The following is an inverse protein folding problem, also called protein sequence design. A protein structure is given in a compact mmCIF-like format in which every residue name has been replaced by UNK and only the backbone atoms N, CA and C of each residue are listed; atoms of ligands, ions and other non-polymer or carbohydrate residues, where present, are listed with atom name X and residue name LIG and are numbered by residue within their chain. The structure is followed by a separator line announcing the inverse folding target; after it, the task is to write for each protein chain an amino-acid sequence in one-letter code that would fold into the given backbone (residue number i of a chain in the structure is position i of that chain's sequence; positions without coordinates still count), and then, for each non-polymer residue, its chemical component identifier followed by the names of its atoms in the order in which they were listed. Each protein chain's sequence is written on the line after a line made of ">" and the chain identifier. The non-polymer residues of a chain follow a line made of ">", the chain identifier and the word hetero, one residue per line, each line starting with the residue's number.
data_IF_813253188879
#
_entry.id   IF_813253188879
#
_cell.length_a   1.000
_cell.length_b   1.000
_cell.length_c   1.000
_cell.angle_alpha   90.00
_cell.angle_beta   90.00
_cell.angle_gamma   90.00
#
_symmetry.space_group_name_H-M   'P 1'
#
loop_
_entity.id
_entity.type
_entity.pdbx_description
1 polymer ?
#
# COMPACT_ATOMS: atom_id res chain seq x y z
N UNK A 1 6.73 14.31 21.11
CA UNK A 1 6.05 14.19 19.53
C UNK A 1 7.07 13.16 19.08
N UNK A 2 6.98 11.92 18.45
CA UNK A 2 7.95 10.95 17.77
C UNK A 2 7.17 11.11 16.23
N UNK A 3 8.15 11.75 15.11
CA UNK A 3 8.26 10.94 14.11
C UNK A 3 8.12 9.34 13.35
N UNK A 4 7.82 8.95 12.42
CA UNK A 4 7.83 7.76 12.36
C UNK A 4 7.54 7.88 10.73
N UNK A 5 8.26 6.85 10.15
CA UNK A 5 8.01 6.70 8.61
C UNK A 5 6.91 5.26 8.41
N UNK A 6 6.11 5.90 7.62
CA UNK A 6 5.19 5.28 6.96
C UNK A 6 5.02 5.41 5.63
N UNK A 7 4.45 3.98 5.00
CA UNK A 7 4.84 3.61 3.57
C UNK A 7 3.45 2.74 3.35
N UNK A 8 2.89 3.40 2.52
CA UNK A 8 1.48 3.10 1.83
C UNK A 8 1.76 3.15 0.64
N UNK A 9 0.66 1.83 0.04
CA UNK A 9 0.53 1.45 -1.01
C UNK A 9 -0.65 1.44 -1.78
N UNK A 10 -1.60 1.45 -0.79
CA UNK A 10 -3.17 1.24 -1.46
C UNK A 10 -3.68 3.00 -1.07
N UNK A 11 -5.10 2.73 -0.66
CA UNK A 11 -6.21 3.76 -0.94
C UNK A 11 -5.24 5.26 -0.16
N UNK A 12 -4.59 5.14 0.74
CA UNK A 12 -3.87 6.24 1.76
C UNK A 12 -3.03 7.10 0.58
N UNK A 13 -2.18 6.43 -0.31
CA UNK A 13 -1.63 7.53 -1.50
C UNK A 13 -2.18 8.61 -2.17
N UNK A 14 -1.52 9.37 -2.86
CA UNK A 14 -2.00 10.47 -3.18
C UNK A 14 -3.10 10.08 -4.39
N UNK A 15 -4.04 11.07 -4.28
CA UNK A 15 -5.31 10.75 -5.41
C UNK A 15 -6.20 9.77 -4.75
N UNK A 16 -5.71 9.24 -3.94
CA UNK A 16 -6.92 8.49 -3.05
C UNK A 16 -7.90 8.81 -1.97
N UNK A 17 -8.69 8.32 -2.12
CA UNK A 17 -9.90 9.06 -0.78
C UNK A 17 -9.66 9.27 0.40
N UNK A 18 -8.41 8.04 1.02
CA UNK A 18 -8.25 8.18 2.23
C UNK A 18 -6.58 8.88 2.59
N UNK A 19 -6.92 9.79 1.69
CA UNK A 19 -5.09 10.46 2.01
C UNK A 19 -5.20 11.78 2.27
N UNK A 20 -6.61 11.85 2.78
CA UNK A 20 -6.85 13.50 3.87
C UNK A 20 -6.22 13.43 4.66
N UNK A 21 -6.21 11.97 5.82
CA UNK A 21 -5.24 11.44 6.80
C UNK A 21 -3.77 11.66 6.92
N UNK A 22 -3.12 11.81 5.43
CA UNK A 22 -1.62 12.33 4.77
C UNK A 22 -1.72 13.66 4.24
N UNK A 23 -2.84 14.94 4.33
CA UNK A 23 -2.56 15.26 3.44
C UNK A 23 -1.34 16.82 4.19
N UNK A 24 -1.50 16.42 6.13
CA UNK A 24 -0.58 17.36 6.96
C UNK A 24 0.72 17.19 6.81
N UNK A 25 0.93 15.45 6.35
CA UNK A 25 2.48 15.01 6.30
C UNK A 25 3.47 15.00 5.86
N UNK A 26 4.49 14.75 6.10
CA UNK A 26 5.48 15.08 4.60
C UNK A 26 6.07 14.28 4.11
N UNK A 27 5.78 14.10 2.68
CA UNK A 27 6.42 13.03 1.60
C UNK A 27 7.68 13.21 1.30
N UNK A 28 8.17 12.08 1.81
CA UNK A 28 9.92 11.83 1.27
C UNK A 28 10.06 11.13 -0.24
N UNK A 29 9.38 10.21 -0.46
CA UNK A 29 9.60 9.35 -1.75
C UNK A 29 8.37 8.67 -2.15
N UNK A 30 8.46 8.45 -3.73
CA UNK A 30 7.82 6.91 -4.15
C UNK A 30 8.95 5.98 -4.19
N UNK A 31 8.26 4.94 -3.82
CA UNK A 31 9.68 3.38 -3.47
C UNK A 31 8.94 2.25 -3.69
N UNK A 32 9.86 1.33 -3.38
CA UNK A 32 9.43 0.21 -3.02
C UNK A 32 10.10 -0.69 -2.32
N UNK A 33 9.45 -1.47 -1.84
CA UNK A 33 9.79 -3.00 -0.67
C UNK A 33 11.62 -3.21 -1.04
N UNK A 34 12.45 -3.42 -0.12
CA UNK A 34 13.35 -3.41 -0.79
C UNK A 34 13.37 -5.05 -1.46
N UNK A 35 12.55 -6.60 -0.89
CA UNK A 35 12.43 -7.45 -0.74
C UNK A 35 11.62 -7.86 -1.73
N UNK A 36 11.49 -8.85 -2.68
CA UNK A 36 10.24 -8.96 -3.41
C UNK A 36 9.95 -10.46 -2.69
N UNK A 37 9.06 -10.38 -1.54
CA UNK A 37 8.38 -10.91 -0.64
C UNK A 37 6.88 -11.20 -0.38
N UNK A 38 5.95 -10.18 -1.51
CA UNK A 38 4.67 -9.73 -1.28
C UNK A 38 4.35 -10.15 -2.57
N UNK A 39 2.66 -10.36 -2.11
CA UNK A 39 1.52 -10.25 -3.09
C UNK A 39 0.92 -9.32 -2.55
N UNK A 40 0.60 -8.42 -3.89
CA UNK A 40 -0.89 -7.73 -3.76
C UNK A 40 -2.19 -8.12 -4.21
N UNK A 41 -3.08 -8.12 -3.23
CA UNK A 41 -4.34 -8.68 -3.86
C UNK A 41 -5.61 -7.44 -3.74
N UNK A 42 -6.42 -7.71 -4.73
CA UNK A 42 -7.34 -6.75 -4.90
C UNK A 42 -8.72 -6.89 -4.12
N UNK A 43 -8.64 -6.18 -2.85
CA UNK A 43 -10.40 -6.17 -2.32
C UNK A 43 -11.27 -5.92 -2.78
N UNK A 44 -11.45 -5.05 -4.16
CA UNK A 44 -12.59 -4.57 -4.41
C UNK A 44 -12.04 -3.47 -4.59
N UNK A 45 -12.04 -2.80 -3.23
CA UNK A 45 -12.06 -1.21 -3.13
C UNK A 45 -10.89 -0.67 -2.89
N UNK A 46 -9.67 -1.46 -2.42
CA UNK A 46 -8.24 -1.49 -2.16
C UNK A 46 -8.14 -2.00 -2.00
N UNK A 47 -6.24 -2.32 -2.42
CA UNK A 47 -5.35 -3.19 -2.11
C UNK A 47 -5.24 -3.87 -0.83
N UNK A 48 -4.78 -5.26 -0.64
CA UNK A 48 -4.19 -5.70 0.86
C UNK A 48 -2.51 -6.53 0.19
N UNK A 49 -1.53 -6.32 1.41
CA UNK A 49 -0.24 -6.47 1.40
C UNK A 49 -0.37 -8.01 2.18
N UNK A 50 0.51 -9.08 1.46
CA UNK A 50 0.05 -10.08 2.16
C UNK A 50 1.83 -10.70 1.65
N UNK A 51 2.67 -11.85 3.18
CA UNK A 51 3.84 -11.99 2.71
C UNK A 51 3.60 -13.66 2.20
N UNK A 52 5.05 -13.55 1.30
CA UNK A 52 5.46 -15.09 0.68
C UNK A 52 4.97 -15.06 -0.76
N UNK A 53 4.90 -14.01 -1.21
CA UNK A 53 5.02 -14.15 -2.98
C UNK A 53 6.21 -13.77 -3.34
N UNK A 54 5.89 -13.40 -4.70
CA UNK A 54 7.42 -13.12 -5.12
C UNK A 54 7.30 -11.64 -5.82
N UNK A 55 6.85 -10.52 -5.30
CA UNK A 55 6.94 -9.52 -5.65
C UNK A 55 7.16 -8.15 -4.74
N UNK A 56 7.64 -7.25 -5.47
CA UNK A 56 7.98 -5.66 -4.22
C UNK A 56 6.77 -5.14 -4.53
N UNK A 57 6.24 -3.95 -3.42
CA UNK A 57 5.31 -3.56 -3.04
C UNK A 57 5.85 -1.80 -3.64
N UNK A 58 5.16 -1.25 -4.80
CA UNK A 58 5.16 0.09 -4.91
C UNK A 58 4.70 0.87 -4.24
N UNK A 59 5.03 1.96 -3.63
CA UNK A 59 4.10 2.46 -2.92
C UNK A 59 4.69 4.35 -2.40
N UNK A 60 4.44 5.42 -1.35
CA UNK A 60 4.69 6.66 -0.90
C UNK A 60 4.89 6.05 0.04
N UNK A 61 6.18 6.90 1.01
CA UNK A 61 6.98 7.23 2.00
C UNK A 61 6.34 8.46 2.35
N UNK A 62 5.79 8.53 3.60
CA UNK A 62 5.75 9.53 4.33
C UNK A 62 6.57 9.99 6.05
N UNK A 63 6.73 10.51 6.32
CA UNK A 63 7.15 10.86 7.85
C UNK A 63 5.47 11.86 8.56
N UNK A 64 5.36 10.44 9.92
CA UNK A 64 3.91 11.22 10.08
C UNK A 64 4.63 11.07 11.68
N UNK A 65 3.44 12.18 12.71
CA UNK A 65 3.56 12.20 13.84
C UNK A 65 2.85 11.04 14.35
N UNK A 66 2.52 10.79 15.94
CA UNK A 66 1.79 10.09 16.88
C UNK A 66 0.26 9.76 16.65
N UNK A 67 -0.07 11.15 16.77
CA UNK A 67 -1.60 10.98 15.96
C UNK A 67 -1.75 10.93 14.90
N UNK A 68 -1.55 11.31 13.65
CA UNK A 68 -1.61 10.60 12.22
C UNK A 68 -1.79 9.38 12.40
N UNK A 69 -0.50 8.78 13.22
CA UNK A 69 -0.50 7.28 12.54
C UNK A 69 -1.23 6.31 13.79
N UNK A 70 -1.70 6.88 14.69
CA UNK A 70 -3.02 6.29 15.51
C UNK A 70 -3.85 6.66 14.72
N UNK A 71 -4.50 7.77 14.01
CA UNK A 71 -5.22 7.88 13.10
C UNK A 71 -5.75 6.61 12.42
N UNK A 72 -4.43 6.59 11.23
CA UNK A 72 -4.01 5.45 10.59
C UNK A 72 -4.65 4.04 11.18
N UNK A 73 -3.80 3.71 11.94
CA UNK A 73 -3.99 2.61 12.77
C UNK A 73 -5.29 2.85 12.98
N UNK A 74 -6.35 3.56 13.09
CA UNK A 74 -7.81 3.13 13.89
C UNK A 74 -8.44 3.12 12.24
N UNK A 75 -8.20 3.51 11.21
CA UNK A 75 -8.67 3.33 9.32
C UNK A 75 -8.05 2.09 9.16
N UNK A 76 -6.83 1.56 9.46
CA UNK A 76 -6.53 -0.02 8.91
C UNK A 76 -7.00 -0.73 9.72
N UNK A 77 -7.88 -0.50 10.95
CA UNK A 77 -7.86 -1.61 11.86
C UNK A 77 -7.04 -2.38 12.78
N UNK A 78 -6.00 -1.87 12.76
CA UNK A 78 -4.59 -2.79 13.02
C UNK A 78 -4.89 -3.45 14.47
N UNK A 79 -4.37 -4.82 14.28
CA UNK A 79 -4.15 -5.91 15.01
C UNK A 79 -5.88 -6.60 14.80
N UNK A 80 -6.50 -6.35 13.99
CA UNK A 80 -7.82 -7.03 13.03
C UNK A 80 -8.06 -7.16 11.99
N UNK A 81 -7.56 -6.22 10.84
CA UNK A 81 -7.66 -6.41 9.78
C UNK A 81 -6.06 -6.56 8.93
N UNK A 82 -5.74 -5.31 9.24
CA UNK A 82 -4.47 -5.36 8.78
C UNK A 82 -3.83 -5.25 10.06
N UNK A 83 -2.41 -5.47 9.74
CA UNK A 83 -1.79 -5.03 11.17
C UNK A 83 0.01 -4.28 10.49
N UNK A 84 0.38 -3.51 11.41
CA UNK A 84 1.52 -2.97 11.17
C UNK A 84 3.62 -3.55 11.07
N UNK A 85 3.87 -3.87 10.23
CA UNK A 85 5.23 -4.08 11.04
C UNK A 85 5.98 -3.38 10.14
N UNK A 86 7.78 -3.54 10.47
CA UNK A 86 8.42 -2.54 10.01
C UNK A 86 9.00 -3.39 9.08
N UNK A 87 9.24 -2.59 7.32
CA UNK A 87 9.99 -3.42 6.05
C UNK A 87 11.08 -2.36 5.56
N UNK A 88 12.17 -2.60 5.23
CA UNK A 88 13.27 -1.97 4.59
C UNK A 88 12.88 -1.80 2.85
N UNK A 89 12.74 -1.01 2.49
CA UNK A 89 12.61 -0.07 1.27
C UNK A 89 13.69 -0.04 0.48
N UNK A 90 13.57 0.07 -1.01
CA UNK A 90 15.00 0.35 -1.98
C UNK A 90 15.67 1.36 -1.76
N UNK A 91 15.13 2.37 -1.06
CA UNK A 91 15.81 3.50 -0.90
C UNK A 91 16.74 3.80 0.58
N UNK A 92 16.82 2.50 1.34
CA UNK A 92 17.38 2.08 2.11
C UNK A 92 16.38 2.16 3.65
N UNK A 93 15.68 3.15 3.71
CA UNK A 93 14.74 3.16 4.67
C UNK A 93 14.03 1.94 5.39
N UNK A 94 13.60 2.42 6.78
CA UNK A 94 12.98 1.35 7.28
C UNK A 94 11.47 2.07 7.49
N UNK A 95 11.04 1.43 7.09
CA UNK A 95 9.08 1.94 7.54
C UNK A 95 7.86 1.13 7.98
N UNK A 96 7.04 2.12 8.78
CA UNK A 96 5.80 1.23 8.74
C UNK A 96 5.29 1.07 7.56
N UNK A 97 4.62 -0.33 7.64
CA UNK A 97 3.49 -1.15 6.22
C UNK A 97 2.39 -1.80 6.69
N UNK A 98 1.48 -1.81 6.44
CA UNK A 98 0.33 -2.72 6.79
C UNK A 98 0.06 -4.10 5.98
N UNK A 99 -0.29 -5.10 6.74
CA UNK A 99 -0.33 -6.50 5.99
C UNK A 99 -1.15 -7.04 6.44
N UNK A 100 -2.33 -7.54 5.34
CA UNK A 100 -3.78 -8.04 5.79
C UNK A 100 -3.25 -9.22 6.61
N UNK A 101 -4.39 -9.23 7.70
CA UNK A 101 -4.15 -10.49 8.92
C UNK A 101 -5.08 -11.59 8.57
N UNK A 102 -4.78 -12.83 8.91
CA UNK A 102 -4.54 -13.87 8.98
C UNK A 102 -4.72 -14.58 7.24
N UNK A 103 -4.79 -16.07 7.63
CA UNK A 103 -5.15 -16.96 6.45
C UNK A 103 -6.66 -17.05 5.57
N UNK A 104 -7.58 -16.62 6.57
CA UNK A 104 -8.70 -16.83 5.70
C UNK A 104 -9.79 -15.00 4.77
N UNK A 105 -8.39 -14.03 5.15
CA UNK A 105 -8.82 -13.31 3.87
C UNK A 105 -8.56 -13.51 2.46
N UNK A 106 -7.50 -13.86 2.52
CA UNK A 106 -6.94 -14.44 1.88
C UNK A 106 -7.50 -15.16 0.47
N UNK A 107 -8.80 -15.77 1.31
CA UNK A 107 -9.55 -16.26 0.05
C UNK A 107 -10.94 -15.76 -0.54
N UNK A 108 -10.89 -14.03 -0.52
CA UNK A 108 -11.68 -13.09 -0.74
C UNK A 108 -10.98 -11.98 -1.83
N UNK A 109 -9.42 -12.34 -1.71
CA UNK A 109 -8.98 -11.36 -2.81
C UNK A 109 -8.62 -11.66 -3.82
N UNK A 110 -8.75 -11.38 -4.99
CA UNK A 110 -7.70 -11.44 -6.34
C UNK A 110 -6.69 -11.10 -6.53
N UNK A 111 -5.43 -12.02 -6.67
CA UNK A 111 -4.31 -11.52 -7.36
C UNK A 111 -4.00 -10.54 -8.60
N UNK A 112 -3.21 -9.69 -7.68
CA UNK A 112 -3.27 -8.47 -8.99
C UNK A 112 -2.02 -8.61 -10.02
N UNK A 113 -2.31 -8.27 -11.46
CA UNK A 113 -0.64 -8.37 -12.35
C UNK A 113 0.28 -7.71 -12.03
N UNK A 114 1.38 -7.77 -11.84
CA UNK A 114 2.55 -7.57 -11.57
C UNK A 114 3.40 -6.99 -12.50
N UNK A 115 4.19 -5.73 -12.79
CA UNK A 115 4.86 -5.65 -14.31
C UNK A 115 6.29 -5.89 -13.63
N UNK A 116 7.04 -6.59 -14.39
CA UNK A 116 8.40 -6.78 -13.96
C UNK A 116 8.45 -7.11 -12.55
N UNK A 117 8.18 -7.98 -11.76
CA UNK A 117 8.14 -8.02 -9.94
C UNK A 117 7.56 -7.14 -9.23
N UNK A 118 7.15 -6.05 -9.76
CA UNK A 118 6.65 -4.59 -9.16
C UNK A 118 5.17 -4.46 -8.95
N UNK A 119 4.20 -5.07 -7.95
CA UNK A 119 3.14 -4.93 -7.96
C UNK A 119 2.61 -3.38 -7.16
N UNK A 120 1.52 -2.43 -7.96
CA UNK A 120 1.28 -1.36 -8.15
C UNK A 120 0.13 -1.02 -7.57
N UNK A 121 -0.55 -0.72 -6.81
CA UNK A 121 -2.02 -0.18 -6.89
C UNK A 121 -2.22 1.19 -7.16
N UNK A 122 -3.18 1.52 -8.91
CA UNK A 122 -3.80 2.38 -9.54
C UNK A 122 -5.35 2.38 -9.54
N UNK A 123 -5.76 3.42 -9.40
CA UNK A 123 -6.73 3.73 -9.39
C UNK A 123 -7.38 3.44 -10.79
N UNK A 124 -8.36 3.09 -10.52
CA UNK A 124 -9.46 2.18 -11.16
C UNK A 124 -10.08 2.71 -12.17
N UNK A 125 -9.87 4.33 -12.60
CA UNK A 125 -10.04 4.89 -13.49
C UNK A 125 -9.04 5.24 -14.24
N UNK A 126 -8.21 5.04 -14.18
CA UNK A 126 -6.33 5.17 -14.95
C UNK A 126 -6.95 3.73 -15.60
N UNK A 127 -7.22 2.40 -14.91
CA UNK A 127 -7.37 1.57 -15.44
C UNK A 127 -8.70 1.32 -16.83
N UNK A 128 -9.52 2.26 -16.36
CA UNK A 128 -10.88 1.80 -17.50
C UNK A 128 -10.09 2.94 -18.71
N UNK A 129 -9.63 4.18 -18.44
CA UNK A 129 -8.95 4.89 -19.56
C UNK A 129 -7.99 4.22 -20.37
N UNK A 130 -7.08 3.42 -19.81
CA UNK A 130 -6.14 2.83 -20.25
C UNK A 130 -6.76 1.50 -21.32
N UNK A 131 -7.90 0.56 -20.60
CA UNK A 131 -8.17 -0.55 -21.19
C UNK A 131 -8.70 -0.10 -22.58
N UNK A 132 -9.68 0.76 -21.97
CA UNK A 132 -10.65 1.25 -23.56
C UNK A 132 -9.36 2.60 -24.64
N UNK A 133 -8.21 2.98 -24.42
CA UNK A 133 -7.06 3.32 -25.33
C UNK A 133 -6.26 2.01 -26.44
N UNK A 134 -6.32 0.85 -25.32
CA UNK A 134 -5.73 -0.05 -25.97
C UNK A 134 -6.88 -1.05 -26.82
N UNK A 135 -8.15 -1.06 -26.76
CA UNK A 135 -9.23 -1.42 -27.29
C UNK A 135 -9.62 -0.64 -28.46
N UNK A 136 -9.50 0.62 -28.62
CA UNK A 136 -9.64 1.71 -30.23
C UNK A 136 -8.39 1.44 -30.90
N UNK A 137 -7.40 0.62 -30.53
CA UNK A 137 -6.56 0.73 -31.59
C UNK A 137 -5.92 -0.83 -32.85
#
# INVERSE_FOLDING_TARGET
>A
MTLHKLFVYGSLKRGFGNHRFLSESTFLATTTTADPAYSMLSLGAFPAVVDGGVDMIQGELYEVDDNTLAQIDMLEGNGRFYERFQVLLSNGEVAWMYHLVGATALSHGSEMQTSNGIAVWEDDFSNYINKWRMASE
#
